data_IF_103199844386
#
_entry.id   IF_103199844386
#
_cell.length_a   1.000
_cell.length_b   1.000
_cell.length_c   1.000
_cell.angle_alpha   90.00
_cell.angle_beta   90.00
_cell.angle_gamma   90.00
#
_symmetry.space_group_name_H-M   'P 1'
#
loop_
_entity.id
_entity.type
_entity.pdbx_description
1 polymer ?
#
# COMPACT_ATOMS: atom_id res chain seq x y z
N UNK A 1 12.11 84.74 -30.97
CA UNK A 1 11.20 84.09 -30.78
C UNK A 1 10.57 83.25 -31.39
N UNK A 2 10.45 81.99 -31.05
CA UNK A 2 9.36 81.47 -30.38
C UNK A 2 9.66 79.79 -30.40
N UNK A 3 10.64 79.21 -29.24
CA UNK A 3 11.12 77.79 -29.55
C UNK A 3 9.54 76.94 -28.73
N UNK A 4 8.81 76.38 -29.68
CA UNK A 4 7.74 75.27 -29.14
C UNK A 4 8.22 74.49 -28.41
N UNK A 5 8.07 73.68 -27.13
CA UNK A 5 8.80 72.78 -26.56
C UNK A 5 6.85 71.72 -26.69
N UNK A 6 7.23 70.69 -27.03
CA UNK A 6 6.41 69.53 -26.85
C UNK A 6 6.89 68.64 -25.51
N UNK A 7 5.84 68.27 -25.05
CA UNK A 7 6.13 67.53 -23.65
C UNK A 7 5.52 65.68 -23.53
N UNK A 8 6.54 65.22 -23.33
CA UNK A 8 6.23 63.71 -22.86
C UNK A 8 5.42 62.73 -23.62
N UNK A 9 5.93 61.75 -23.92
CA UNK A 9 5.52 60.47 -23.74
C UNK A 9 6.25 59.66 -23.73
N UNK A 10 6.65 59.27 -21.93
CA UNK A 10 6.88 58.16 -21.39
C UNK A 10 5.80 56.65 -21.38
N UNK A 11 5.67 55.79 -21.78
CA UNK A 11 5.19 54.82 -22.06
C UNK A 11 5.68 53.87 -21.48
N UNK A 12 5.45 53.32 -20.31
CA UNK A 12 5.75 52.64 -19.14
C UNK A 12 4.86 51.35 -19.62
N UNK A 13 5.24 50.66 -20.72
CA UNK A 13 4.71 49.14 -20.92
C UNK A 13 4.90 48.51 -19.24
N UNK A 14 4.39 48.64 -18.39
CA UNK A 14 4.16 47.82 -17.91
C UNK A 14 3.74 46.03 -17.92
N UNK A 15 4.32 45.17 -18.19
CA UNK A 15 3.58 44.09 -18.59
C UNK A 15 3.43 43.73 -17.24
N UNK A 16 1.80 42.92 -17.44
CA UNK A 16 1.88 42.19 -16.22
C UNK A 16 1.98 40.79 -16.52
N UNK A 17 3.18 40.74 -15.48
CA UNK A 17 3.61 39.02 -15.75
C UNK A 17 2.30 38.75 -14.90
N UNK A 18 1.02 37.99 -15.28
CA UNK A 18 0.42 36.66 -14.80
C UNK A 18 1.37 35.64 -14.16
N UNK A 19 2.23 35.99 -13.13
CA UNK A 19 1.84 34.95 -12.42
C UNK A 19 0.97 33.61 -11.98
N UNK A 20 1.39 32.81 -13.00
CA UNK A 20 0.75 31.10 -13.00
C UNK A 20 1.35 30.92 -11.76
N UNK A 21 0.29 31.21 -10.35
CA UNK A 21 0.52 30.11 -9.31
C UNK A 21 0.51 28.97 -9.75
N UNK A 22 1.29 27.86 -10.11
CA UNK A 22 1.13 26.43 -10.11
C UNK A 22 1.11 26.54 -8.68
N UNK A 23 -0.17 25.70 -8.38
CA UNK A 23 -0.43 24.94 -7.54
C UNK A 23 -0.20 23.33 -7.88
N UNK A 24 1.09 23.25 -7.99
CA UNK A 24 1.30 21.85 -7.75
C UNK A 24 1.45 21.39 -7.08
N UNK A 25 0.07 20.35 -7.36
CA UNK A 25 -0.18 19.32 -6.41
C UNK A 25 1.02 18.75 -5.56
N UNK A 26 1.73 18.73 -4.70
CA UNK A 26 2.67 18.28 -4.25
C UNK A 26 2.50 16.99 -3.80
N UNK A 27 2.54 15.93 -4.84
CA UNK A 27 2.33 14.63 -4.20
C UNK A 27 3.42 14.77 -3.34
N UNK A 28 3.10 14.61 -2.28
CA UNK A 28 3.79 13.90 -1.57
C UNK A 28 4.55 12.22 -1.44
N UNK A 29 5.20 12.25 -1.56
CA UNK A 29 6.19 11.07 -2.40
C UNK A 29 6.82 10.75 -0.85
N UNK A 30 6.85 9.28 -0.68
CA UNK A 30 7.54 8.60 0.40
C UNK A 30 9.06 9.22 0.33
N UNK A 31 9.40 8.98 -0.93
CA UNK A 31 11.11 9.67 -1.12
C UNK A 31 11.02 11.05 -0.42
N UNK A 32 10.25 12.06 -0.24
CA UNK A 32 9.81 12.86 -0.28
C UNK A 32 9.56 13.22 1.39
N UNK A 33 9.47 12.69 2.21
CA UNK A 33 8.95 12.98 3.75
C UNK A 33 9.81 11.30 4.36
N UNK A 34 10.74 10.82 4.13
CA UNK A 34 11.03 9.67 4.98
C UNK A 34 12.67 9.52 4.26
N UNK A 35 13.89 9.76 5.16
CA UNK A 35 14.81 9.23 4.67
C UNK A 35 15.07 7.74 4.09
N UNK A 36 16.06 7.33 3.80
CA UNK A 36 16.28 5.79 3.35
C UNK A 36 15.87 4.63 4.43
N UNK A 37 16.71 4.87 5.73
CA UNK A 37 16.24 4.11 6.97
C UNK A 37 15.03 3.86 7.53
N UNK A 38 14.33 5.01 7.52
CA UNK A 38 12.84 5.02 7.59
C UNK A 38 11.78 4.19 6.39
N UNK A 39 12.04 4.50 5.24
CA UNK A 39 11.98 3.84 4.23
C UNK A 39 12.06 2.18 4.10
N UNK A 40 13.35 1.72 4.46
CA UNK A 40 13.87 0.50 4.75
C UNK A 40 13.40 -0.22 5.80
N UNK A 41 12.83 0.59 6.99
CA UNK A 41 12.12 0.00 8.07
C UNK A 41 10.09 -0.22 7.80
N UNK A 42 10.14 0.58 7.17
CA UNK A 42 8.74 0.24 6.50
C UNK A 42 8.60 -0.74 5.85
N UNK A 43 9.76 -0.99 4.73
CA UNK A 43 9.84 -2.38 4.06
C UNK A 43 9.58 -3.51 4.41
N UNK A 44 10.48 -3.51 5.75
CA UNK A 44 10.64 -4.31 6.70
C UNK A 44 9.08 -4.86 7.41
N UNK A 45 8.21 -3.86 7.66
CA UNK A 45 7.39 -3.73 8.16
C UNK A 45 6.42 -4.66 7.59
N UNK A 46 6.27 -4.50 6.42
CA UNK A 46 5.02 -4.97 4.81
C UNK A 46 5.61 -6.45 5.39
N UNK A 47 6.98 -7.23 5.75
CA UNK A 47 7.26 -8.13 5.42
C UNK A 47 6.06 -8.70 6.68
N UNK A 48 6.37 -8.23 8.45
CA UNK A 48 6.04 -8.30 9.43
C UNK A 48 4.39 -8.42 8.64
N UNK A 49 3.70 -8.00 8.37
CA UNK A 49 2.40 -7.45 7.75
C UNK A 49 1.59 -8.60 7.00
N UNK A 50 2.48 -9.23 6.73
CA UNK A 50 2.83 -10.86 5.73
C UNK A 50 2.82 -11.89 6.56
N UNK A 51 3.34 -12.18 7.95
CA UNK A 51 3.25 -13.14 8.57
C UNK A 51 2.37 -12.93 9.66
N UNK A 52 2.07 -11.61 9.78
CA UNK A 52 0.52 -11.67 10.31
C UNK A 52 -0.72 -12.14 9.62
N UNK A 53 -0.31 -11.74 8.10
CA UNK A 53 -1.64 -12.70 7.81
C UNK A 53 -1.37 -13.88 7.76
N UNK A 54 -0.81 -14.70 7.38
CA UNK A 54 0.05 -16.32 7.18
C UNK A 54 -0.74 -16.73 9.04
N UNK A 55 -0.15 -15.95 9.76
CA UNK A 55 -0.84 -16.24 11.22
C UNK A 55 -2.13 -16.40 11.34
N UNK A 56 -2.85 -15.50 11.10
CA UNK A 56 -4.18 -15.39 11.47
C UNK A 56 -4.77 -16.18 10.03
N UNK A 57 -4.81 -16.28 9.35
CA UNK A 57 -5.17 -17.18 8.39
C UNK A 57 -4.54 -18.99 9.10
N UNK A 58 -3.74 -19.33 9.36
CA UNK A 58 -3.44 -20.43 10.06
C UNK A 58 -3.98 -20.88 11.53
N UNK A 59 -4.20 -19.60 12.38
CA UNK A 59 -5.44 -19.89 13.00
C UNK A 59 -6.51 -19.43 12.94
N UNK A 60 -7.09 -19.21 11.73
CA UNK A 60 -8.61 -19.42 11.07
C UNK A 60 -8.73 -20.98 11.09
N UNK A 61 -8.19 -21.88 10.44
CA UNK A 61 -7.66 -23.20 10.27
C UNK A 61 -7.55 -24.02 11.39
N UNK A 62 -7.03 -23.46 12.68
CA UNK A 62 -6.96 -23.87 13.94
C UNK A 62 -8.17 -24.14 14.70
N UNK A 63 -9.09 -23.20 14.44
CA UNK A 63 -10.37 -23.05 15.71
C UNK A 63 -11.53 -23.16 15.04
N UNK A 64 -12.40 -23.60 15.89
CA UNK A 64 -13.47 -24.34 15.34
C UNK A 64 -14.77 -23.25 16.05
N UNK A 65 -14.39 -21.88 17.16
CA UNK A 65 -15.02 -20.96 17.35
C UNK A 65 -15.22 -19.95 16.32
N UNK A 66 -16.41 -19.87 15.78
CA UNK A 66 -17.09 -19.20 14.94
C UNK A 66 -16.68 -17.60 15.03
N UNK A 67 -16.96 -17.20 16.48
CA UNK A 67 -16.75 -15.40 16.73
C UNK A 67 -15.37 -15.36 16.57
N UNK A 68 -14.62 -16.03 16.67
CA UNK A 68 -12.42 -15.92 16.68
C UNK A 68 -12.35 -15.97 15.46
N UNK A 69 -13.07 -16.68 14.48
CA UNK A 69 -12.82 -16.64 13.10
C UNK A 69 -13.36 -15.90 12.30
N UNK A 70 -14.40 -15.25 13.05
CA UNK A 70 -15.10 -13.87 12.30
C UNK A 70 -13.94 -12.86 12.83
N UNK A 71 -13.11 -12.20 14.06
CA UNK A 71 -12.65 -11.54 14.52
C UNK A 71 -11.40 -11.50 13.61
N UNK A 72 -10.54 -13.13 13.53
CA UNK A 72 -9.38 -13.37 12.43
C UNK A 72 -9.69 -13.05 11.36
N UNK A 73 -10.54 -13.12 10.78
CA UNK A 73 -10.94 -12.61 9.23
C UNK A 73 -10.91 -10.87 9.06
N UNK A 74 -11.96 -10.58 9.68
CA UNK A 74 -11.58 -8.84 10.30
C UNK A 74 -10.40 -7.94 10.27
N UNK A 75 -9.32 -9.25 11.20
CA UNK A 75 -8.17 -8.73 11.15
C UNK A 75 -7.17 -9.17 10.24
N UNK A 76 -7.63 -10.13 9.20
CA UNK A 76 -7.13 -10.40 8.16
C UNK A 76 -7.36 -8.82 6.93
N UNK A 77 -8.48 -8.50 7.03
CA UNK A 77 -9.26 -7.64 6.00
C UNK A 77 -8.88 -6.50 6.27
N UNK A 78 -8.39 -5.70 7.69
CA UNK A 78 -7.66 -4.68 7.98
C UNK A 78 -5.99 -4.70 7.52
N UNK A 79 -5.53 -5.74 7.15
CA UNK A 79 -4.07 -5.77 6.77
C UNK A 79 -3.80 -5.39 5.56
N UNK A 80 -4.89 -5.47 4.48
CA UNK A 80 -5.00 -5.41 3.59
C UNK A 80 -5.47 -3.45 2.75
N UNK A 81 -5.30 -3.19 1.81
CA UNK A 81 -5.63 -1.76 1.33
C UNK A 81 -7.49 -1.96 1.33
N UNK A 82 -8.01 -2.77 0.74
CA UNK A 82 -9.57 -3.65 0.41
C UNK A 82 -10.08 -4.83 0.80
N UNK A 83 -11.36 -5.36 1.46
CA UNK A 83 -11.48 -6.76 0.61
C UNK A 83 -11.94 -6.91 -0.83
N UNK A 84 -11.94 -6.02 -1.55
CA UNK A 84 -11.49 -6.16 -3.39
C UNK A 84 -10.16 -6.44 -3.55
N UNK A 85 -9.30 -6.32 -2.98
CA UNK A 85 -7.80 -6.03 -3.21
C UNK A 85 -7.43 -7.58 -4.55
N UNK A 86 -7.04 -7.91 -5.63
CA UNK A 86 -6.69 -8.68 -6.27
C UNK A 86 -5.71 -9.63 -5.97
N UNK A 87 -5.89 -11.13 -5.85
CA UNK A 87 -5.60 -12.06 -5.20
C UNK A 87 -5.22 -13.39 -5.68
N UNK A 88 -4.03 -13.84 -6.70
CA UNK A 88 -4.08 -15.16 -7.01
C UNK A 88 -4.73 -16.22 -5.89
N UNK A 89 -5.91 -17.18 -6.26
CA UNK A 89 -6.06 -17.99 -5.56
C UNK A 89 -4.56 -19.37 -5.66
N UNK A 90 -3.59 -18.83 -5.04
CA UNK A 90 -2.40 -20.18 -4.89
C UNK A 90 -2.72 -20.91 -4.50
N UNK A 91 -3.72 -21.63 -3.74
CA UNK A 91 -4.49 -23.00 -3.29
C UNK A 91 -5.11 -23.79 -4.06
N UNK A 92 -5.17 -23.36 -5.47
CA UNK A 92 -6.01 -24.09 -6.34
C UNK A 92 -5.40 -23.70 -7.36
N UNK A 93 -5.93 -23.23 -8.70
CA UNK A 93 -6.13 -23.20 -10.29
C UNK A 93 -5.02 -21.85 -10.34
N UNK A 94 -4.68 -20.98 -9.53
CA UNK A 94 -3.83 -19.99 -9.98
C UNK A 94 -4.85 -18.37 -10.38
N UNK A 95 -5.88 -18.68 -10.09
CA UNK A 95 -7.09 -18.47 -10.55
C UNK A 95 -6.85 -16.57 -10.03
N UNK A 96 -7.17 -15.30 -10.72
CA UNK A 96 -7.19 -13.87 -10.14
C UNK A 96 -9.08 -13.60 -9.36
N UNK A 97 -8.56 -13.90 -7.78
CA UNK A 97 -9.82 -13.60 -7.44
C UNK A 97 -9.89 -12.38 -6.20
N UNK A 98 -10.63 -11.88 -6.01
CA UNK A 98 -10.91 -10.92 -4.50
C UNK A 98 -10.37 -11.34 -3.12
N UNK A 99 -9.55 -10.39 -2.53
CA UNK A 99 -9.63 -11.16 -0.68
C UNK A 99 -10.67 -12.17 -0.38
N UNK A 100 -11.67 -11.34 0.07
CA UNK A 100 -13.23 -11.67 0.83
C UNK A 100 -13.65 -13.32 -0.02
N UNK A 101 -13.49 -13.25 -1.18
CA UNK A 101 -13.11 -14.67 -2.11
C UNK A 101 -12.23 -15.60 -1.65
N UNK A 102 -10.99 -15.50 -1.84
CA UNK A 102 -9.88 -16.20 -0.96
C UNK A 102 -10.45 -16.71 0.28
N UNK A 103 -10.46 -15.96 1.41
CA UNK A 103 -10.76 -15.86 2.85
C UNK A 103 -11.93 -16.78 2.98
N UNK A 104 -13.18 -16.49 2.20
CA UNK A 104 -14.75 -17.30 2.69
C UNK A 104 -14.26 -18.18 1.89
N UNK A 105 -13.34 -18.78 0.57
CA UNK A 105 -13.47 -20.08 -0.24
C UNK A 105 -12.59 -20.79 1.10
N UNK A 106 -11.56 -20.50 1.50
CA UNK A 106 -10.33 -21.43 2.71
C UNK A 106 -10.61 -21.35 3.92
N UNK A 107 -12.19 -20.69 4.60
CA UNK A 107 -12.30 -20.44 5.88
C UNK A 107 -12.15 -21.85 6.88
N UNK A 108 -12.54 -22.71 6.01
CA UNK A 108 -12.48 -24.37 6.22
C UNK A 108 -11.96 -25.08 6.14
N UNK A 109 -10.87 -24.85 5.42
CA UNK A 109 -9.92 -25.32 5.06
C UNK A 109 -9.32 -26.10 5.98
N UNK A 110 -8.07 -27.39 5.27
CA UNK A 110 -7.24 -27.45 6.45
C UNK A 110 -5.59 -27.23 6.05
N UNK A 111 -5.74 -26.53 5.00
CA UNK A 111 -3.97 -25.79 4.15
C UNK A 111 -3.67 -24.84 5.37
N UNK A 112 -2.73 -25.32 5.85
CA UNK A 112 -1.55 -24.16 6.87
C UNK A 112 -0.45 -23.83 5.79
N UNK A 113 0.00 -22.60 6.18
CA UNK A 113 0.88 -22.34 5.41
C UNK A 113 2.32 -21.39 6.15
N UNK A 114 3.40 -21.70 5.74
CA UNK A 114 4.21 -21.41 6.31
C UNK A 114 5.66 -20.74 5.14
N UNK A 115 5.84 -19.40 5.94
CA UNK A 115 6.90 -18.62 5.22
C UNK A 115 8.30 -19.09 5.32
N UNK A 116 8.69 -19.59 4.42
CA UNK A 116 10.37 -20.32 4.33
C UNK A 116 11.42 -19.38 3.73
N UNK A 117 10.64 -17.68 2.55
CA UNK A 117 11.79 -16.71 2.72
C UNK A 117 10.70 -15.43 2.54
N UNK A 118 11.33 -14.50 2.71
CA UNK A 118 11.02 -13.08 1.94
C UNK A 118 12.18 -12.15 2.08
N UNK A 119 11.58 -11.55 1.22
CA UNK A 119 12.43 -9.78 0.79
C UNK A 119 11.61 -9.04 0.56
N UNK A 120 12.17 -7.63 0.71
CA UNK A 120 11.41 -6.32 0.04
C UNK A 120 12.46 -6.17 -0.91
N UNK A 121 11.93 -5.43 -2.12
CA UNK A 121 12.17 -4.91 -3.07
C UNK A 121 13.00 -3.83 -2.74
N UNK A 122 14.44 -3.05 -2.82
CA UNK A 122 14.99 -2.11 -2.39
C UNK A 122 13.75 -0.73 -3.42
N UNK A 123 14.11 -1.16 -4.92
CA UNK A 123 13.01 -0.08 -5.28
C UNK A 123 11.44 0.55 -4.98
N UNK A 124 11.91 1.85 -4.38
CA UNK A 124 10.82 2.00 -3.80
C UNK A 124 10.03 3.07 -5.32
N UNK A 125 8.58 2.57 -5.81
CA UNK A 125 8.03 3.46 -6.63
C UNK A 125 7.97 4.68 -5.78
N UNK A 126 6.99 5.73 -6.43
CA UNK A 126 6.39 6.70 -5.61
C UNK A 126 5.40 6.61 -4.04
N UNK A 127 4.92 5.82 -4.21
CA UNK A 127 4.31 5.71 -2.46
C UNK A 127 4.39 3.95 -2.56
N UNK A 128 5.05 2.95 -3.13
CA UNK A 128 4.99 1.91 -3.61
C UNK A 128 6.25 0.92 -3.40
N UNK A 129 5.88 -0.26 -2.94
CA UNK A 129 7.11 -1.39 -3.51
C UNK A 129 6.78 -2.62 -3.58
N UNK A 130 7.38 -3.41 -4.21
CA UNK A 130 7.10 -4.81 -4.18
C UNK A 130 8.13 -6.14 -2.74
N UNK A 131 6.85 -7.03 -2.40
CA UNK A 131 7.87 -8.04 -1.58
C UNK A 131 7.62 -9.29 -2.67
N UNK A 132 8.85 -9.95 -2.36
CA UNK A 132 8.53 -11.60 -2.70
C UNK A 132 8.60 -12.13 -1.44
N UNK A 133 7.34 -13.54 -1.72
CA UNK A 133 7.85 -14.22 -0.55
C UNK A 133 7.53 -15.71 -1.21
N UNK A 134 8.53 -16.79 -0.35
CA UNK A 134 8.21 -18.23 -0.97
C UNK A 134 7.55 -18.64 0.33
N UNK A 135 6.33 -19.54 0.23
CA UNK A 135 5.74 -20.10 1.17
C UNK A 135 5.88 -21.64 1.10
N UNK A 136 5.78 -21.95 1.63
CA UNK A 136 5.08 -23.71 1.56
C UNK A 136 3.57 -23.94 2.65
N UNK A 137 3.18 -24.94 1.43
CA UNK A 137 1.86 -25.64 1.84
C UNK A 137 2.02 -26.32 3.18
N UNK A 138 1.25 -26.66 3.73
CA UNK A 138 1.65 -28.26 4.44
C UNK A 138 1.32 -29.83 3.65
N UNK A 139 0.12 -29.40 2.74
CA UNK A 139 0.24 -30.32 1.53
C UNK A 139 1.90 -30.85 1.42
N UNK A 140 2.90 -29.97 1.26
CA UNK A 140 4.47 -30.27 0.59
C UNK A 140 4.33 -29.13 -0.24
N UNK A 141 3.52 -28.43 -0.90
CA UNK A 141 3.65 -27.44 -2.31
C UNK A 141 4.15 -26.13 -1.94
N UNK A 142 5.24 -25.88 -2.50
CA UNK A 142 5.95 -24.56 -2.47
C UNK A 142 5.94 -23.72 -3.46
N UNK A 143 5.77 -22.60 -3.21
CA UNK A 143 5.16 -21.28 -4.22
C UNK A 143 5.94 -19.97 -3.86
N UNK A 144 6.36 -19.36 -4.82
CA UNK A 144 6.42 -18.31 -5.08
C UNK A 144 5.82 -16.79 -5.41
N UNK A 145 5.50 -15.72 -4.36
CA UNK A 145 4.86 -15.06 -4.31
C UNK A 145 5.05 -13.48 -4.66
N UNK A 146 4.51 -12.53 -5.53
CA UNK A 146 4.80 -10.96 -4.97
C UNK A 146 3.41 -10.43 -4.98
N UNK A 147 4.30 -9.29 -4.25
CA UNK A 147 3.12 -8.35 -3.58
C UNK A 147 2.92 -7.08 -3.36
N UNK A 148 2.35 -6.24 -4.54
CA UNK A 148 2.17 -4.86 -4.10
C UNK A 148 2.14 -4.55 -2.88
N UNK A 149 3.02 -3.81 -2.44
CA UNK A 149 2.84 -2.97 -1.09
C UNK A 149 2.56 -1.56 -1.04
N UNK A 150 1.47 -1.14 -0.29
CA UNK A 150 0.59 0.37 -0.65
C UNK A 150 0.91 1.26 0.78
N UNK A 151 2.02 2.19 0.68
CA UNK A 151 2.17 3.29 1.38
C UNK A 151 1.38 4.36 1.26
N UNK A 152 0.58 4.79 1.75
CA UNK A 152 -0.69 5.95 1.81
C UNK A 152 -1.05 6.55 3.07
N UNK A 153 -1.44 7.88 3.15
CA UNK A 153 -1.62 8.55 3.94
C UNK A 153 -3.48 7.68 4.44
N UNK A 154 -3.46 7.79 5.54
CA UNK A 154 -4.91 7.66 6.25
C UNK A 154 -5.35 8.74 7.13
N UNK A 155 -6.56 8.96 7.00
CA UNK A 155 -7.08 10.21 7.69
C UNK A 155 -7.30 8.99 9.44
N UNK A 156 -6.92 9.37 10.78
CA UNK A 156 -7.25 8.58 11.80
C UNK A 156 -7.87 9.87 13.10
N UNK A 157 -8.54 9.30 13.84
CA UNK A 157 -9.15 9.80 14.60
C UNK A 157 -8.46 9.42 16.23
N UNK A 158 -8.32 10.65 16.52
CA UNK A 158 -7.43 10.36 17.93
C UNK A 158 -8.55 11.31 18.93
N UNK A 159 -9.92 11.05 19.49
CA UNK A 159 -11.00 11.28 19.99
C UNK A 159 -11.60 12.34 18.96
N UNK A 160 -11.40 13.97 19.42
CA UNK A 160 -12.36 14.60 18.67
C UNK A 160 -11.15 15.06 17.48
N UNK A 161 -10.17 14.75 18.07
CA UNK A 161 -8.82 15.56 16.62
C UNK A 161 -8.65 14.47 15.78
N UNK A 162 -8.47 14.83 14.31
CA UNK A 162 -7.87 13.94 13.34
C UNK A 162 -6.17 14.14 13.06
N UNK A 163 -5.80 13.28 12.71
CA UNK A 163 -4.39 13.62 11.85
C UNK A 163 -4.28 12.25 10.90
N UNK A 164 -3.40 12.86 9.85
CA UNK A 164 -3.06 12.13 9.03
C UNK A 164 -1.56 11.75 8.98
N UNK A 165 -2.19 9.74 8.99
CA UNK A 165 -0.73 9.35 9.48
C UNK A 165 -0.68 8.45 8.15
N UNK A 166 0.97 8.30 8.15
CA UNK A 166 1.21 7.33 7.13
C UNK A 166 1.63 5.53 7.59
N UNK A 167 0.52 5.03 6.76
CA UNK A 167 0.53 3.45 6.86
C UNK A 167 0.59 2.91 5.75
N UNK A 168 1.04 1.15 6.54
CA UNK A 168 1.17 0.37 5.19
C UNK A 168 -0.05 -0.74 5.28
N UNK A 169 -0.27 -0.50 3.81
CA UNK A 169 -1.62 -1.44 3.71
C UNK A 169 -0.81 -2.89 2.56
N UNK A 170 -0.63 -4.10 2.79
CA UNK A 170 -0.98 -4.87 1.70
C UNK A 170 -1.89 -4.70 0.81
N UNK A 171 -1.55 -5.10 -0.38
CA UNK A 171 -1.99 -4.70 -1.87
C UNK A 171 -2.33 -5.89 -2.58
N UNK A 172 -2.31 -5.93 -4.09
CA UNK A 172 -2.16 -7.16 -5.02
C UNK A 172 -1.45 -8.43 -4.52
N UNK A 173 -2.21 -9.53 -4.58
CA UNK A 173 -0.72 -11.28 -4.58
C UNK A 173 -0.65 -11.94 -5.74
N UNK A 174 0.40 -12.14 -5.82
CA UNK A 174 0.35 -12.86 -7.54
C UNK A 174 1.84 -13.74 -7.17
N UNK A 175 1.20 -14.90 -8.47
CA UNK A 175 2.31 -15.88 -7.96
C UNK A 175 3.41 -15.06 -8.71
N UNK A 176 4.62 -15.48 -8.23
CA UNK A 176 5.35 -14.78 -9.25
C UNK A 176 6.04 -16.01 -10.42
N UNK A 177 5.99 -14.94 -11.43
CA UNK A 177 6.08 -15.80 -13.17
C UNK A 177 7.68 -16.08 -13.24
#
# INVERSE_FOLDING_TARGET
MKKTVYILFLILLSSKGLAQQNNAVNIKSISNNFNKLQVSAYQNSSLEKFDQFVEYFNLMQKTDDLDLKNQLKESIFILFQSTETEFSDFLSNNEKIKLNQFISKYQNSKDILEVISQESNKSVLQNSWVNSYQIKINSGKTIALEQLISFQIQEKKFGKNSKEVWEIKLGNLSIKQ
#
